data_IF_664479794201
#
_entry.id   IF_664479794201
#
_cell.length_a   1.000
_cell.length_b   1.000
_cell.length_c   1.000
_cell.angle_alpha   90.00
_cell.angle_beta   90.00
_cell.angle_gamma   90.00
#
_symmetry.space_group_name_H-M   'P 1'
#
loop_
_entity.id
_entity.type
_entity.pdbx_description
1 polymer ?
#
# COMPACT_ATOMS: atom_id res chain seq x y z
N UNK A 1 20.39 26.74 -4.93
CA UNK A 1 21.08 26.18 -4.84
C UNK A 1 21.54 25.17 -3.04
N UNK A 2 20.51 24.72 -3.44
CA UNK A 2 20.06 23.93 -1.92
C UNK A 2 18.83 22.83 -1.27
N UNK A 3 17.94 22.65 -2.29
CA UNK A 3 16.53 22.10 -2.02
C UNK A 3 16.86 20.49 -1.94
N UNK A 4 18.14 19.83 -1.61
CA UNK A 4 18.76 19.11 -1.56
C UNK A 4 19.29 18.51 0.26
N UNK A 5 19.58 19.98 0.31
CA UNK A 5 19.93 20.36 2.19
C UNK A 5 18.60 20.42 2.61
N UNK A 6 17.73 20.82 2.38
CA UNK A 6 16.09 21.42 2.89
C UNK A 6 15.69 20.03 3.54
N UNK A 7 15.84 19.12 2.00
CA UNK A 7 15.36 17.50 2.35
C UNK A 7 15.98 16.85 3.08
N UNK A 8 17.76 16.95 2.98
CA UNK A 8 18.39 15.67 4.03
C UNK A 8 17.80 17.00 6.03
N UNK A 9 17.95 18.03 6.04
CA UNK A 9 17.86 18.25 7.45
C UNK A 9 16.11 18.14 7.57
N UNK A 10 14.83 18.00 6.83
CA UNK A 10 14.02 17.74 6.95
C UNK A 10 13.96 15.85 7.61
N UNK A 11 14.99 15.44 6.87
CA UNK A 11 14.83 13.90 7.09
C UNK A 11 15.90 13.39 8.25
N UNK A 12 16.34 14.37 8.48
CA UNK A 12 17.48 13.94 10.05
C UNK A 12 16.46 14.51 11.38
N UNK A 13 15.56 15.65 11.21
CA UNK A 13 14.72 16.38 11.99
C UNK A 13 13.76 15.27 12.49
N UNK A 14 13.89 13.94 11.87
CA UNK A 14 12.69 13.29 11.69
C UNK A 14 11.17 13.60 11.29
N UNK A 15 10.83 14.47 10.57
CA UNK A 15 9.62 15.46 9.85
C UNK A 15 9.51 14.10 8.54
N UNK A 16 10.25 14.11 7.75
CA UNK A 16 10.58 13.12 6.68
C UNK A 16 10.99 11.61 6.92
N UNK A 17 9.66 11.08 6.82
CA UNK A 17 10.39 8.98 7.55
C UNK A 17 10.35 8.59 6.35
N UNK A 18 11.68 8.61 5.56
CA UNK A 18 12.33 7.95 4.48
C UNK A 18 11.11 6.48 4.41
N UNK A 19 10.71 5.63 4.99
CA UNK A 19 10.47 4.53 5.17
C UNK A 19 8.71 4.27 6.24
N UNK A 20 7.51 5.36 6.08
CA UNK A 20 6.62 5.12 6.68
C UNK A 20 5.80 4.98 5.54
N UNK A 21 6.05 4.42 4.00
CA UNK A 21 5.23 3.76 3.74
C UNK A 21 4.89 3.07 3.93
N UNK A 22 3.75 2.42 4.72
CA UNK A 22 3.62 0.81 5.13
C UNK A 22 3.79 0.19 4.00
N UNK A 23 4.79 -0.66 3.50
CA UNK A 23 5.36 -1.35 2.62
C UNK A 23 4.58 -2.68 2.40
N UNK A 24 3.24 -2.68 2.23
CA UNK A 24 2.24 -3.82 1.90
C UNK A 24 3.00 -4.64 0.96
N UNK A 25 3.23 -5.38 1.70
CA UNK A 25 3.61 -7.17 0.13
C UNK A 25 2.19 -6.77 -0.22
N UNK A 26 1.91 -6.72 -1.67
CA UNK A 26 1.00 -6.96 -2.31
C UNK A 26 1.29 -8.32 -3.23
N UNK A 27 0.37 -9.13 -3.46
CA UNK A 27 0.48 -10.38 -3.96
C UNK A 27 -0.59 -10.27 -5.45
N UNK A 28 -0.62 -9.91 -6.96
CA UNK A 28 -1.56 -10.72 -8.02
C UNK A 28 -2.45 -11.61 -7.41
N UNK A 29 -3.56 -11.33 -7.16
CA UNK A 29 -4.83 -12.20 -7.71
C UNK A 29 -6.06 -11.69 -8.26
N UNK A 30 -6.79 -12.76 -8.42
CA UNK A 30 -8.07 -12.54 -9.16
C UNK A 30 -8.98 -12.75 -8.09
N UNK A 31 -10.29 -11.70 -7.87
CA UNK A 31 -11.11 -11.73 -7.38
C UNK A 31 -12.55 -12.65 -8.06
N UNK A 32 -13.21 -13.32 -7.71
CA UNK A 32 -14.49 -13.96 -7.76
C UNK A 32 -15.52 -13.03 -6.93
N UNK A 33 -16.18 -12.04 -7.49
CA UNK A 33 -17.80 -11.51 -7.11
C UNK A 33 -18.84 -11.49 -8.27
N UNK A 34 -19.73 -12.09 -7.98
CA UNK A 34 -20.82 -11.93 -8.92
C UNK A 34 -20.95 -12.63 -10.51
N UNK A 35 -20.05 -13.59 -10.22
CA UNK A 35 -19.92 -14.37 -11.32
C UNK A 35 -18.86 -13.68 -12.55
N UNK A 36 -18.16 -12.48 -12.15
CA UNK A 36 -16.99 -11.67 -12.64
C UNK A 36 -15.54 -11.96 -12.08
N UNK A 37 -14.57 -11.95 -13.02
CA UNK A 37 -13.38 -11.96 -12.35
C UNK A 37 -12.35 -10.58 -12.41
N UNK A 38 -12.20 -10.32 -11.56
CA UNK A 38 -11.09 -8.58 -11.06
C UNK A 38 -10.10 -9.03 -10.86
N UNK A 39 -9.44 -8.28 -11.50
CA UNK A 39 -7.68 -8.42 -11.13
C UNK A 39 -7.55 -7.45 -9.65
N UNK A 40 -6.59 -8.26 -9.08
CA UNK A 40 -6.75 -7.43 -7.51
C UNK A 40 -5.50 -7.36 -7.37
N UNK A 41 -4.93 -6.98 -6.22
CA UNK A 41 -3.54 -7.33 -5.60
C UNK A 41 -4.24 -7.60 -3.96
N UNK A 42 -3.79 -8.65 -3.45
CA UNK A 42 -3.61 -8.94 -1.86
C UNK A 42 -2.84 -8.58 -0.96
N UNK A 43 -3.34 -7.94 -0.09
CA UNK A 43 -2.14 -7.93 1.15
C UNK A 43 -2.64 -8.62 2.26
N UNK A 44 -1.74 -10.00 2.73
CA UNK A 44 -2.44 -11.46 3.49
C UNK A 44 -1.91 -10.67 4.90
N UNK A 45 -1.13 -9.83 5.18
CA UNK A 45 -0.65 -9.48 6.46
C UNK A 45 -2.01 -8.77 6.60
N UNK A 46 -2.62 -7.37 6.26
CA UNK A 46 -3.49 -7.11 7.18
C UNK A 46 -4.89 -7.31 6.76
N UNK A 47 -4.24 -8.46 5.57
CA UNK A 47 -5.85 -9.19 4.82
C UNK A 47 -6.34 -8.25 4.10
N UNK A 48 -6.50 -7.33 3.45
CA UNK A 48 -7.18 -6.60 2.44
C UNK A 48 -6.74 -6.65 0.99
N UNK A 49 -8.31 -6.57 0.12
CA UNK A 49 -7.65 -6.70 -1.16
C UNK A 49 -7.80 -5.77 -1.86
N UNK A 50 -7.24 -4.72 -2.47
CA UNK A 50 -6.36 -4.20 -2.91
C UNK A 50 -7.42 -4.35 -4.72
N UNK A 51 -7.46 -3.21 -5.58
CA UNK A 51 -7.68 -2.88 -7.25
C UNK A 51 -6.16 -2.78 -7.58
N UNK A 52 -6.25 -2.93 -9.08
CA UNK A 52 -5.30 -2.05 -10.03
C UNK A 52 -4.88 -0.86 -10.12
N UNK A 53 -5.50 -0.09 -9.29
CA UNK A 53 -5.36 1.34 -8.67
C UNK A 53 -4.99 1.87 -7.62
N UNK A 54 -5.01 0.79 -6.57
CA UNK A 54 -4.54 0.79 -5.14
C UNK A 54 -5.64 0.72 -4.52
N UNK A 55 -6.56 1.52 -4.60
CA UNK A 55 -8.16 1.36 -3.72
C UNK A 55 -8.25 0.01 -2.66
N UNK A 56 -9.02 -0.19 -1.89
CA UNK A 56 -9.65 -0.99 -1.19
C UNK A 56 -10.97 -1.53 -1.45
N UNK A 57 -10.63 -2.75 -2.27
CA UNK A 57 -11.93 -3.52 -2.81
C UNK A 57 -12.82 -3.84 -1.67
N UNK A 58 -11.81 -4.86 -0.24
CA UNK A 58 -12.36 -5.61 0.42
C UNK A 58 -11.93 -5.68 1.97
N UNK A 59 -12.19 -6.09 2.83
CA UNK A 59 -11.04 -6.29 3.94
C UNK A 59 -11.70 -7.44 4.44
N UNK A 60 -10.77 -8.16 4.76
CA UNK A 60 -11.34 -9.87 5.23
C UNK A 60 -10.32 -9.72 6.72
N UNK A 61 -11.52 -9.63 7.60
CA UNK A 61 -11.11 -10.02 9.23
C UNK A 61 -10.71 -11.06 9.09
N UNK A 62 -9.42 -11.63 10.08
CA UNK A 62 -9.76 -12.62 10.41
C UNK A 62 -10.73 -12.97 11.67
N UNK A 63 -11.27 -14.67 11.42
CA UNK A 63 -11.93 -14.54 12.59
C UNK A 63 -11.06 -15.35 13.85
#
# INVERSE_FOLDING_TARGET
MEAWRDRLNKFLDGNLKLFEEDYKITYPCVLKRNKKRIKAKIDMDHGVIYNLKGKEIRRVKAV
#
